data_IF_369500931689
#
_entry.id   IF_369500931689
#
_cell.length_a   1.000
_cell.length_b   1.000
_cell.length_c   1.000
_cell.angle_alpha   90.00
_cell.angle_beta   90.00
_cell.angle_gamma   90.00
#
_symmetry.space_group_name_H-M   'P 1'
#
loop_
_entity.id
_entity.type
_entity.pdbx_description
1 polymer ?
#
# COMPACT_ATOMS: atom_id res chain seq x y z
N UNK A 1 -21.27 -7.63 -3.60
CA UNK A 1 -21.19 -7.37 -2.40
C UNK A 1 -22.04 -7.85 -1.25
N UNK A 2 -21.52 -7.84 -0.35
CA UNK A 2 -22.15 -8.67 0.91
C UNK A 2 -22.60 -7.14 2.01
N UNK A 3 -23.55 -7.19 2.57
CA UNK A 3 -23.68 -6.25 3.80
C UNK A 3 -23.11 -6.54 4.54
N UNK A 4 -22.66 -4.60 5.47
CA UNK A 4 -21.57 -4.51 5.90
C UNK A 4 -21.77 -3.43 7.02
N UNK A 5 -21.40 -3.13 8.18
CA UNK A 5 -21.27 -2.18 9.30
C UNK A 5 -20.34 -0.84 8.37
N UNK A 6 -20.81 0.10 8.66
CA UNK A 6 -20.45 1.24 8.06
C UNK A 6 -19.82 2.38 9.18
N UNK A 7 -18.81 2.31 9.99
CA UNK A 7 -18.21 3.71 10.82
C UNK A 7 -17.13 4.50 10.83
N UNK A 8 -17.87 5.90 10.83
CA UNK A 8 -16.81 7.34 10.10
C UNK A 8 -15.89 6.99 11.45
N UNK A 9 -14.86 6.82 11.30
CA UNK A 9 -13.99 7.42 12.58
C UNK A 9 -13.48 9.28 12.53
N UNK A 10 -13.73 10.05 13.70
CA UNK A 10 -13.03 11.44 14.08
C UNK A 10 -11.56 11.57 13.89
N UNK A 11 -10.99 10.57 14.44
CA UNK A 11 -9.45 10.40 14.61
C UNK A 11 -9.03 8.85 14.67
N UNK A 12 -7.48 9.18 14.73
CA UNK A 12 -6.56 7.51 14.63
C UNK A 12 -7.21 6.57 16.18
N UNK A 13 -7.58 7.43 16.94
CA UNK A 13 -8.01 6.35 18.61
C UNK A 13 -9.09 5.68 18.18
N UNK A 14 -9.95 7.22 17.86
CA UNK A 14 -11.68 6.23 17.19
C UNK A 14 -11.42 5.02 16.16
N UNK A 15 -10.60 4.92 15.32
CA UNK A 15 -11.06 3.96 14.19
C UNK A 15 -10.01 2.95 14.60
N UNK A 16 -9.11 2.95 15.94
CA UNK A 16 -8.42 1.77 16.38
C UNK A 16 -9.64 1.13 17.04
N UNK A 17 -10.19 1.90 18.03
CA UNK A 17 -11.26 1.28 19.35
C UNK A 17 -12.57 0.64 18.25
N UNK A 18 -12.94 1.11 16.78
CA UNK A 18 -13.77 0.29 15.85
C UNK A 18 -13.59 -0.75 15.52
N UNK A 19 -12.03 -1.11 14.92
CA UNK A 19 -11.74 -1.86 14.81
C UNK A 19 -11.62 -3.25 15.81
N UNK A 20 -11.78 -2.88 16.84
CA UNK A 20 -11.55 -3.88 18.15
C UNK A 20 -13.08 -4.40 18.27
N UNK A 21 -14.16 -3.53 18.03
CA UNK A 21 -15.39 -4.15 18.35
C UNK A 21 -15.44 -5.18 16.78
N UNK A 22 -15.04 -5.13 15.58
CA UNK A 22 -15.20 -6.07 14.54
C UNK A 22 -14.56 -6.98 14.11
N UNK A 23 -14.66 -8.44 14.02
CA UNK A 23 -14.05 -9.58 13.69
C UNK A 23 -13.50 -9.35 12.58
N UNK A 24 -13.30 -8.57 11.59
CA UNK A 24 -13.27 -9.01 9.79
C UNK A 24 -13.35 -7.59 9.62
N UNK A 25 -13.12 -6.48 10.73
CA UNK A 25 -13.02 -4.84 10.14
C UNK A 25 -12.27 -4.60 9.36
N UNK A 26 -12.13 -3.68 8.63
CA UNK A 26 -11.28 -3.13 7.48
C UNK A 26 -10.91 -1.33 7.69
N UNK A 27 -9.70 -0.88 7.34
CA UNK A 27 -10.23 0.55 7.27
C UNK A 27 -9.98 1.03 5.90
N UNK A 28 -11.01 1.94 5.34
CA UNK A 28 -11.52 2.75 4.47
C UNK A 28 -10.86 3.76 4.34
N UNK A 29 -9.84 4.13 3.44
CA UNK A 29 -9.02 5.35 2.78
C UNK A 29 -10.14 5.90 1.44
N UNK A 30 -9.21 5.94 0.38
CA UNK A 30 -9.65 6.25 -0.64
C UNK A 30 -10.26 5.08 -1.24
N UNK A 31 -10.77 3.99 -0.96
CA UNK A 31 -11.36 2.86 -1.95
C UNK A 31 -11.27 2.64 -2.77
N UNK A 32 -10.06 3.16 -3.86
CA UNK A 32 -9.57 2.64 -4.76
C UNK A 32 -9.43 1.19 -5.08
N UNK A 33 -9.33 0.60 -4.06
CA UNK A 33 -8.88 -1.10 -3.94
C UNK A 33 -9.94 -1.73 -3.06
N UNK A 34 -10.08 -1.29 -1.66
CA UNK A 34 -10.98 -2.38 -0.97
C UNK A 34 -12.11 -1.95 -1.56
N UNK A 35 -12.75 -1.30 -1.99
CA UNK A 35 -14.46 -1.17 -2.37
C UNK A 35 -14.19 -1.90 -3.72
N UNK A 36 -13.33 -2.32 -4.74
CA UNK A 36 -13.12 -2.57 -5.72
C UNK A 36 -13.16 -4.24 -6.07
N UNK A 37 -12.17 -5.19 -4.62
CA UNK A 37 -12.12 -5.96 -4.26
C UNK A 37 -13.70 -6.51 -3.43
N UNK A 38 -14.31 -5.63 -2.97
CA UNK A 38 -15.80 -5.76 -2.09
C UNK A 38 -16.53 -6.21 -3.33
N UNK A 39 -16.98 -5.25 -4.19
CA UNK A 39 -17.42 -5.58 -5.74
C UNK A 39 -17.26 -7.23 -6.39
N UNK A 40 -15.85 -7.74 -6.31
CA UNK A 40 -15.26 -8.74 -6.84
C UNK A 40 -15.93 -9.55 -6.15
N UNK A 41 -16.43 -9.18 -4.35
CA UNK A 41 -16.34 -10.36 -3.52
C UNK A 41 -15.45 -11.41 -2.74
N UNK A 42 -14.45 -10.65 -2.85
CA UNK A 42 -12.87 -11.31 -2.66
C UNK A 42 -12.90 -10.51 -1.23
N UNK A 43 -12.81 -9.39 -1.09
CA UNK A 43 -12.71 -8.74 0.60
C UNK A 43 -14.33 -8.93 0.89
N UNK A 44 -14.25 -9.53 2.27
CA UNK A 44 -15.82 -9.60 2.76
C UNK A 44 -15.93 -9.05 4.39
N UNK A 45 -15.79 -7.85 4.33
CA UNK A 45 -15.31 -6.74 5.80
C UNK A 45 -16.65 -7.23 5.98
N UNK A 46 -17.18 -7.09 7.88
CA UNK A 46 -18.13 -7.07 8.29
C UNK A 46 -18.73 -5.69 9.09
N UNK A 47 -17.20 -5.34 8.96
CA UNK A 47 -17.33 -3.46 9.07
C UNK A 47 -16.38 -2.80 8.76
N UNK A 48 -16.62 -1.89 8.43
CA UNK A 48 -15.63 -0.58 6.81
C UNK A 48 -16.02 0.17 7.87
N UNK A 49 -14.73 0.67 8.38
CA UNK A 49 -14.09 2.09 8.62
C UNK A 49 -13.81 3.14 7.90
N UNK A 50 -14.45 4.17 8.24
CA UNK A 50 -13.83 5.12 7.25
C UNK A 50 -12.92 6.26 7.69
N UNK A 51 -11.29 6.14 7.76
CA UNK A 51 -11.02 7.53 7.83
C UNK A 51 -10.28 8.31 7.00
N UNK A 52 -11.04 8.49 5.73
CA UNK A 52 -10.75 9.79 5.52
C UNK A 52 -10.96 11.00 5.50
N UNK A 53 -11.40 11.29 7.27
CA UNK A 53 -11.13 12.46 8.16
C UNK A 53 -10.56 12.39 8.71
N UNK A 54 -9.56 11.40 8.87
CA UNK A 54 -7.85 12.18 9.23
C UNK A 54 -7.34 12.71 8.55
N UNK A 55 -5.67 13.28 8.97
CA UNK A 55 -4.88 14.34 8.92
C UNK A 55 -4.48 13.69 7.09
N UNK A 56 -4.41 15.10 6.56
CA UNK A 56 -3.90 14.90 5.09
C UNK A 56 -2.67 15.80 5.00
N UNK A 57 -1.91 16.61 5.85
CA UNK A 57 -1.21 17.08 5.78
C UNK A 57 -0.08 16.17 5.19
N UNK A 58 1.39 17.23 4.58
CA UNK A 58 2.35 17.36 4.08
C UNK A 58 3.18 18.17 4.40
N UNK A 59 4.01 17.77 5.05
CA UNK A 59 4.79 18.87 6.35
C UNK A 59 6.56 18.80 6.30
N UNK A 60 7.51 19.16 6.32
CA UNK A 60 8.69 19.63 6.98
C UNK A 60 8.88 18.97 8.20
N UNK A 61 10.00 18.41 8.25
CA UNK A 61 10.69 18.13 9.79
C UNK A 61 11.53 19.25 10.50
N UNK A 62 12.33 18.74 11.37
CA UNK A 62 13.20 19.90 11.34
C UNK A 62 14.52 19.25 10.98
N UNK A 63 14.93 18.60 10.43
CA UNK A 63 16.17 17.39 9.95
C UNK A 63 15.72 17.85 8.27
N UNK A 64 15.03 18.54 7.52
CA UNK A 64 14.85 18.85 6.18
C UNK A 64 14.08 17.51 5.61
N UNK A 65 13.72 16.84 6.42
CA UNK A 65 12.45 15.72 5.64
C UNK A 65 11.48 16.07 5.20
N UNK A 66 10.60 14.99 5.46
CA UNK A 66 9.08 15.39 4.80
C UNK A 66 8.00 14.42 5.69
N UNK A 67 7.42 14.54 6.19
CA UNK A 67 6.20 13.77 6.59
C UNK A 67 5.41 14.02 6.11
N UNK A 68 4.33 13.05 4.93
CA UNK A 68 3.17 12.56 4.77
C UNK A 68 2.09 11.64 5.43
N UNK A 69 1.50 12.56 5.49
CA UNK A 69 0.02 11.79 6.34
C UNK A 69 -0.57 10.64 5.62
N UNK A 70 -1.19 9.83 6.29
CA UNK A 70 -1.94 8.23 5.41
C UNK A 70 -2.88 9.08 4.54
N UNK A 71 -3.91 9.93 4.82
CA UNK A 71 -4.91 10.64 4.41
C UNK A 71 -4.53 11.19 2.90
N UNK A 72 -3.36 11.74 2.73
CA UNK A 72 -2.82 12.39 1.58
C UNK A 72 -3.36 12.22 0.45
N UNK A 73 -3.93 12.54 -0.23
CA UNK A 73 -4.18 12.27 -1.91
C UNK A 73 -2.74 12.14 -2.38
N UNK A 74 -3.03 10.88 -3.58
CA UNK A 74 -1.65 10.59 -4.54
C UNK A 74 -1.58 12.04 -5.42
N UNK A 75 -2.62 12.73 -5.81
CA UNK A 75 -2.56 13.63 -6.25
C UNK A 75 -2.00 15.18 -5.56
N UNK A 76 -2.60 15.29 -4.67
CA UNK A 76 -1.65 16.41 -3.81
C UNK A 76 -0.23 16.22 -3.62
N UNK A 77 0.29 14.75 -3.30
CA UNK A 77 1.76 14.42 -3.55
C UNK A 77 2.51 15.04 -4.37
N UNK A 78 1.83 14.51 -5.68
CA UNK A 78 2.56 14.45 -6.84
C UNK A 78 2.86 15.65 -7.26
N UNK A 79 2.01 16.79 -6.82
CA UNK A 79 1.90 17.97 -7.03
C UNK A 79 2.88 18.72 -6.08
N UNK A 80 2.73 18.30 -5.08
CA UNK A 80 3.38 19.28 -3.76
C UNK A 80 4.87 19.65 -4.31
N UNK A 81 5.57 21.00 -3.89
CA UNK A 81 6.33 21.67 -4.38
C UNK A 81 7.49 21.05 -3.52
N UNK A 82 8.16 20.75 -2.37
CA UNK A 82 8.52 19.74 -1.40
C UNK A 82 9.15 18.35 -2.57
N UNK A 83 7.76 17.89 -2.58
CA UNK A 83 8.09 16.57 -3.06
C UNK A 83 8.22 16.30 -4.46
N UNK A 84 8.42 17.62 -5.59
CA UNK A 84 8.67 17.53 -6.65
C UNK A 84 10.07 18.32 -6.55
N UNK A 85 10.59 18.91 -5.81
CA UNK A 85 12.09 19.83 -5.62
C UNK A 85 13.06 18.21 -5.18
N UNK A 86 12.37 18.25 -3.93
CA UNK A 86 13.50 17.09 -3.38
C UNK A 86 13.39 15.65 -3.85
N UNK A 87 12.28 15.22 -4.28
CA UNK A 87 12.06 13.79 -4.13
C UNK A 87 11.37 13.38 -5.92
N UNK A 88 11.92 14.02 -6.48
CA UNK A 88 10.99 13.59 -7.84
C UNK A 88 11.03 12.98 -8.31
N UNK A 89 11.67 11.45 -7.63
CA UNK A 89 11.19 9.78 -8.23
C UNK A 89 9.76 9.48 -7.69
N UNK A 90 9.15 9.95 -6.09
CA UNK A 90 8.18 10.00 -5.71
C UNK A 90 7.18 10.86 -6.61
N UNK A 91 7.22 11.77 -6.96
CA UNK A 91 6.08 12.61 -7.50
C UNK A 91 6.34 11.82 -9.10
N UNK A 92 7.64 11.37 -9.86
CA UNK A 92 7.31 10.63 -11.35
C UNK A 92 6.39 9.28 -10.86
N UNK A 93 7.26 8.39 -9.79
CA UNK A 93 6.42 6.76 -9.10
C UNK A 93 4.68 6.89 -9.42
N UNK A 94 4.60 8.09 -8.49
CA UNK A 94 3.01 8.48 -8.29
C UNK A 94 2.42 8.48 -9.85
N UNK A 95 2.80 9.67 -10.44
CA UNK A 95 2.36 9.69 -11.76
C UNK A 95 1.96 8.75 -13.25
N UNK A 96 3.41 8.37 -13.14
CA UNK A 96 3.16 6.84 -13.91
C UNK A 96 2.10 5.65 -13.46
N UNK A 97 1.57 5.67 -12.00
CA UNK A 97 0.82 4.90 -11.60
C UNK A 97 -0.88 5.23 -11.83
N UNK A 98 -1.65 4.18 -12.44
CA UNK A 98 -3.28 4.41 -11.89
C UNK A 98 -3.71 5.58 -13.07
N UNK A 99 -4.63 5.89 -12.96
CA UNK A 99 -5.77 7.41 -13.94
C UNK A 99 -5.45 8.20 -12.93
N UNK A 100 -5.43 9.71 -13.56
CA UNK A 100 -5.79 11.15 -12.49
C UNK A 100 -6.66 10.69 -11.93
N UNK A 101 -7.69 10.66 -11.68
CA UNK A 101 -9.37 10.45 -10.86
C UNK A 101 -9.03 9.08 -10.45
N UNK A 102 -8.59 8.25 -10.75
CA UNK A 102 -7.90 7.08 -9.13
C UNK A 102 -7.08 7.99 -8.47
N UNK A 103 -5.93 8.66 -8.75
CA UNK A 103 -5.17 9.10 -7.74
C UNK A 103 -5.48 10.41 -7.14
N UNK A 104 -6.64 11.02 -7.93
CA UNK A 104 -7.45 12.24 -6.85
C UNK A 104 -8.27 11.52 -5.94
N UNK A 105 -8.54 10.43 -5.59
CA UNK A 105 -9.36 9.40 -5.03
C UNK A 105 -8.30 8.49 -3.80
N UNK A 106 -7.47 7.72 -4.49
CA UNK A 106 -6.37 7.37 -3.60
C UNK A 106 -5.68 7.71 -3.07
N UNK A 107 -5.55 7.26 -1.33
CA UNK A 107 -4.32 7.70 -0.09
C UNK A 107 -3.07 7.02 0.04
N UNK A 108 -1.97 8.26 0.48
CA UNK A 108 -1.06 7.20 1.17
C UNK A 108 -0.86 5.85 1.68
N UNK A 109 -1.81 5.93 2.54
CA UNK A 109 -2.02 4.77 3.47
C UNK A 109 -2.56 3.63 2.81
N UNK A 110 -3.88 3.90 2.14
CA UNK A 110 -4.57 2.95 0.90
C UNK A 110 -3.54 2.55 -0.24
N UNK A 111 -2.53 3.36 -0.67
CA UNK A 111 -1.74 2.82 -1.61
C UNK A 111 -0.46 1.52 -1.25
N UNK A 112 0.27 2.05 0.19
CA UNK A 112 0.42 1.08 0.79
C UNK A 112 0.05 -0.05 0.76
N UNK A 113 -1.06 0.08 0.97
CA UNK A 113 -2.06 -1.45 1.63
C UNK A 113 -2.91 -2.22 0.46
N UNK A 114 -2.83 -1.28 -1.33
CA UNK A 114 -3.39 -2.28 -1.95
C UNK A 114 -3.06 -3.45 -2.17
N UNK A 115 -3.86 -4.70 -2.57
CA UNK A 115 -3.69 -5.86 -3.00
C UNK A 115 -3.17 -6.26 -4.16
N UNK A 116 -2.83 -7.29 -4.45
CA UNK A 116 -1.81 -7.77 -5.66
C UNK A 116 -3.00 -7.54 -6.56
N UNK A 117 -2.48 -6.99 -8.13
CA UNK A 117 -3.73 -7.49 -9.42
C UNK A 117 -3.42 -8.81 -10.22
N UNK A 118 -2.76 -9.81 -9.49
CA UNK A 118 -3.25 -10.72 -9.88
C UNK A 118 -4.65 -11.71 -10.39
N UNK A 119 -4.55 -12.23 -11.62
CA UNK A 119 -6.00 -12.56 -12.18
C UNK A 119 -6.58 -13.96 -11.26
N UNK A 120 -5.98 -14.60 -10.86
CA UNK A 120 -6.30 -15.71 -10.27
C UNK A 120 -6.82 -15.18 -8.71
N UNK A 121 -6.31 -13.83 -8.45
CA UNK A 121 -6.51 -13.09 -6.85
C UNK A 121 -7.77 -13.12 -7.03
N UNK A 122 -8.10 -11.86 -8.41
CA UNK A 122 -9.64 -11.84 -8.66
C UNK A 122 -10.63 -12.47 -9.19
N UNK A 123 -10.06 -14.01 -9.35
CA UNK A 123 -10.70 -15.02 -10.26
C UNK A 123 -11.78 -15.64 -8.65
N UNK A 124 -12.86 -15.47 -8.28
CA UNK A 124 -13.15 -16.72 -7.09
C UNK A 124 -12.82 -18.01 -7.31
N UNK A 125 -13.37 -18.47 -8.36
CA UNK A 125 -13.05 -20.39 -8.88
C UNK A 125 -11.64 -20.36 -8.83
N UNK A 126 -10.79 -19.55 -8.58
CA UNK A 126 -9.04 -20.13 -9.37
C UNK A 126 -8.64 -20.31 -7.62
N UNK A 127 -7.89 -21.39 -7.97
CA UNK A 127 -6.90 -21.62 -6.78
C UNK A 127 -5.78 -20.84 -6.06
N UNK A 128 -5.99 -19.70 -5.10
CA UNK A 128 -5.16 -18.94 -4.69
C UNK A 128 -5.14 -19.18 -3.16
N UNK A 129 -4.07 -19.39 -3.01
CA UNK A 129 -3.23 -19.40 -1.58
C UNK A 129 -3.34 -18.09 -0.98
N UNK A 130 -3.31 -16.62 -1.81
CA UNK A 130 -2.98 -15.60 -0.80
C UNK A 130 -4.53 -15.38 -0.70
N UNK A 131 -5.65 -15.66 -1.29
CA UNK A 131 -6.82 -15.39 -0.80
C UNK A 131 -7.24 -16.43 0.08
N UNK A 132 -7.06 -17.89 0.41
CA UNK A 132 -7.22 -18.87 1.13
C UNK A 132 -6.21 -19.79 1.07
N UNK A 133 -5.31 -19.85 2.30
CA UNK A 133 -4.04 -20.70 2.41
C UNK A 133 -4.61 -22.15 2.16
N UNK A 134 -3.42 -22.75 1.69
CA UNK A 134 -3.22 -24.13 1.23
C UNK A 134 -4.15 -24.68 0.22
N UNK A 135 -5.10 -23.54 -1.02
CA UNK A 135 -5.56 -23.49 -1.63
C UNK A 135 -4.73 -24.41 -3.09
N UNK A 136 -3.37 -23.68 -3.12
CA UNK A 136 -3.04 -23.91 -4.22
C UNK A 136 -2.94 -22.68 -4.70
N UNK A 137 -2.22 -22.32 -5.87
CA UNK A 137 -1.48 -20.88 -6.84
C UNK A 137 -1.85 -21.59 -8.19
N UNK A 138 -2.80 -21.16 -9.19
CA UNK A 138 -3.02 -21.41 -10.26
C UNK A 138 -2.23 -20.27 -11.56
N UNK A 139 -1.40 -19.47 -10.91
CA UNK A 139 -0.66 -19.08 -11.42
C UNK A 139 0.81 -19.12 -11.74
N UNK A 140 0.87 -20.30 -11.20
CA UNK A 140 2.34 -21.09 -11.08
C UNK A 140 2.71 -21.63 -12.27
N UNK A 141 1.87 -22.25 -12.93
CA UNK A 141 1.27 -23.25 -13.92
C UNK A 141 0.55 -22.47 -15.22
N UNK A 142 0.14 -21.35 -14.53
CA UNK A 142 -0.84 -20.54 -15.89
C UNK A 142 -0.38 -19.47 -16.48
N UNK A 143 -1.09 -18.49 -17.48
CA UNK A 143 -0.64 -16.88 -17.42
C UNK A 143 0.41 -16.24 -16.19
N UNK A 144 1.08 -16.71 -16.46
CA UNK A 144 2.15 -15.33 -15.31
C UNK A 144 2.83 -14.78 -15.74
N UNK A 145 2.76 -13.95 -16.91
CA UNK A 145 3.68 -12.88 -17.61
C UNK A 145 3.86 -12.05 -16.81
N UNK A 146 2.76 -11.59 -15.97
CA UNK A 146 3.00 -10.15 -15.23
C UNK A 146 3.14 -10.26 -13.63
N UNK A 147 3.61 -11.47 -13.62
CA UNK A 147 3.92 -12.41 -12.32
C UNK A 147 5.51 -11.95 -11.82
N UNK A 148 5.86 -11.73 -10.41
CA UNK A 148 7.13 -11.74 -9.76
C UNK A 148 8.16 -13.11 -10.89
N UNK A 149 9.50 -12.12 -10.45
CA UNK A 149 10.44 -12.80 -11.34
C UNK A 149 11.06 -13.37 -9.72
N UNK A 150 11.28 -11.87 -8.79
CA UNK A 150 12.20 -11.94 -7.93
C UNK A 150 11.35 -12.09 -6.52
N UNK A 151 11.57 -12.91 -5.54
CA UNK A 151 10.85 -12.51 -4.47
C UNK A 151 9.90 -13.69 -4.46
N UNK A 152 9.44 -14.32 -5.32
CA UNK A 152 8.60 -15.32 -5.53
C UNK A 152 8.93 -16.77 -4.60
N UNK A 153 7.44 -17.40 -4.08
CA UNK A 153 8.03 -18.60 -3.21
C UNK A 153 6.92 -19.62 -4.61
N UNK A 154 6.98 -21.27 -3.85
CA UNK A 154 6.43 -22.18 -4.31
C UNK A 154 4.89 -22.28 -4.22
N UNK A 155 4.76 -21.25 -3.15
CA UNK A 155 3.07 -20.78 -3.26
C UNK A 155 2.42 -19.80 -3.33
N UNK A 156 3.47 -18.69 -4.27
CA UNK A 156 2.40 -17.24 -4.73
C UNK A 156 3.76 -16.69 -5.28
N UNK A 157 3.72 -16.32 -6.81
CA UNK A 157 4.07 -15.73 -7.70
C UNK A 157 3.52 -13.84 -7.77
N UNK A 158 2.97 -13.61 -7.00
CA UNK A 158 2.35 -12.28 -7.19
C UNK A 158 2.71 -11.10 -6.78
N UNK A 159 3.09 -10.09 -6.91
CA UNK A 159 3.65 -8.78 -6.80
C UNK A 159 3.04 -7.76 -6.17
N UNK A 160 3.48 -7.05 -5.55
CA UNK A 160 2.45 -5.99 -4.88
C UNK A 160 2.96 -4.59 -5.96
N UNK A 161 1.89 -4.44 -6.21
CA UNK A 161 1.66 -3.10 -7.16
C UNK A 161 1.78 -1.57 -7.08
N UNK A 162 2.16 -1.65 -6.18
CA UNK A 162 2.68 0.23 -5.89
C UNK A 162 3.95 0.92 -6.32
N UNK A 163 4.05 0.99 -7.04
CA UNK A 163 4.92 2.21 -7.88
C UNK A 163 5.57 3.02 -7.08
N UNK A 164 4.56 3.57 -5.98
CA UNK A 164 4.86 4.17 -4.75
C UNK A 164 5.99 3.72 -3.92
N UNK A 165 5.54 2.65 -3.41
CA UNK A 165 6.05 1.84 -2.67
C UNK A 165 7.42 1.84 -2.81
N UNK A 166 7.87 1.26 -4.14
CA UNK A 166 9.41 1.43 -4.48
C UNK A 166 9.98 2.64 -4.41
N UNK A 167 9.32 3.73 -5.00
CA UNK A 167 10.42 5.13 -4.72
C UNK A 167 10.21 5.30 -3.39
N UNK A 168 9.25 5.28 -2.57
CA UNK A 168 9.30 5.05 -1.20
C UNK A 168 10.66 3.96 -0.49
N UNK A 169 10.44 3.12 -0.80
CA UNK A 169 11.67 2.29 -0.56
C UNK A 169 12.97 2.82 -0.70
N UNK A 170 13.22 3.47 -1.60
CA UNK A 170 14.44 3.96 -2.55
C UNK A 170 14.55 5.30 -1.73
N UNK A 171 13.87 5.98 -1.10
CA UNK A 171 13.86 6.94 -0.57
C UNK A 171 14.68 6.48 1.16
N UNK A 172 14.49 5.48 1.74
CA UNK A 172 14.23 5.06 2.81
C UNK A 172 13.57 5.50 3.66
N UNK A 173 12.08 5.76 3.18
CA UNK A 173 10.90 5.92 4.04
C UNK A 173 10.56 5.15 5.21
N UNK A 174 9.94 5.83 6.30
CA UNK A 174 9.56 5.04 7.70
C UNK A 174 8.14 5.66 7.42
N UNK A 175 7.21 3.64 8.17
CA UNK A 175 5.85 4.18 7.93
C UNK A 175 5.54 4.44 9.67
N UNK A 176 4.55 5.29 9.81
CA UNK A 176 4.01 5.92 11.86
C UNK A 176 2.77 4.60 11.48
N UNK A 177 3.45 4.11 12.31
CA UNK A 177 1.88 3.00 13.22
C UNK A 177 1.40 3.60 14.03
N UNK A 178 -0.20 3.66 14.48
CA UNK A 178 -0.77 3.77 15.96
C UNK A 178 -1.72 2.26 15.53
N UNK A 179 -1.62 1.75 16.80
CA UNK A 179 -2.67 0.50 17.52
C UNK A 179 -2.72 0.23 19.19
N UNK A 180 -3.80 -0.54 18.90
CA UNK A 180 -4.16 -0.91 20.54
C UNK A 180 -2.72 -0.46 21.30
N UNK A 181 -1.45 -1.16 20.88
CA UNK A 181 -0.22 -1.50 21.77
C UNK A 181 0.68 0.07 21.27
N UNK A 182 0.02 1.00 20.79
CA UNK A 182 0.59 2.44 21.07
C UNK A 182 1.07 2.35 19.78
N UNK A 183 1.96 3.42 19.64
CA UNK A 183 2.86 4.15 18.60
C UNK A 183 4.12 3.58 18.26
N UNK A 184 4.25 3.02 16.81
CA UNK A 184 5.77 2.41 16.69
C UNK A 184 6.16 2.99 14.90
N UNK A 185 6.99 2.71 14.87
CA UNK A 185 7.38 2.67 13.46
C UNK A 185 8.35 1.54 12.68
N UNK A 186 8.42 1.76 11.41
CA UNK A 186 8.62 0.40 10.55
C UNK A 186 9.47 1.40 9.36
N UNK A 187 10.56 0.61 9.13
CA UNK A 187 10.71 0.83 7.47
C UNK A 187 9.95 0.63 6.78
N UNK A 188 9.61 1.45 5.70
CA UNK A 188 9.10 0.68 4.43
C UNK A 188 9.51 -0.79 3.86
N UNK A 189 10.52 -0.95 3.83
CA UNK A 189 11.09 -2.10 3.11
C UNK A 189 10.65 -3.09 3.91
N UNK A 190 10.50 -2.84 5.37
CA UNK A 190 10.09 -4.11 5.94
C UNK A 190 8.79 -4.50 6.03
N UNK A 191 7.54 -3.25 5.99
CA UNK A 191 6.17 -2.86 5.57
C UNK A 191 5.26 -4.68 5.25
N UNK A 192 5.95 -5.18 3.97
CA UNK A 192 5.51 -6.03 3.31
C UNK A 192 6.20 -7.21 2.88
N UNK A 193 5.69 -8.27 2.86
CA UNK A 193 6.29 -10.02 3.50
C UNK A 193 6.25 -10.11 1.98
N UNK A 194 7.36 -10.96 1.91
CA UNK A 194 7.61 -11.87 0.49
C UNK A 194 6.95 -13.31 1.07
N UNK A 195 6.04 -14.07 0.01
CA UNK A 195 4.81 -14.69 0.10
C UNK A 195 5.10 -16.07 0.98
N UNK A 196 6.69 -16.57 0.63
CA UNK A 196 6.95 -17.85 1.58
C UNK A 196 6.40 -18.53 1.68
N UNK A 197 5.77 -19.36 2.60
CA UNK A 197 5.06 -20.01 3.18
C UNK A 197 3.74 -19.91 3.49
N UNK A 198 3.34 -18.58 3.80
CA UNK A 198 2.12 -17.34 4.55
C UNK A 198 1.85 -16.41 3.18
N UNK A 199 1.53 -16.78 1.91
CA UNK A 199 1.04 -15.99 1.02
C UNK A 199 -0.36 -14.66 1.70
N UNK A 200 -0.97 -15.15 2.23
CA UNK A 200 -1.91 -14.85 2.69
C UNK A 200 -1.82 -13.73 3.81
N UNK A 201 -0.65 -13.84 4.53
CA UNK A 201 -0.37 -12.75 5.23
C UNK A 201 0.99 -11.58 4.76
N UNK A 202 0.42 -10.34 4.27
CA UNK A 202 0.85 -9.83 3.06
C UNK A 202 1.68 -8.66 4.29
N UNK A 203 1.94 -7.94 4.97
CA UNK A 203 2.20 -7.22 6.08
C UNK A 203 2.78 -7.45 7.56
N UNK A 204 3.68 -6.73 8.03
CA UNK A 204 4.13 -7.22 9.19
C UNK A 204 2.70 -5.81 10.19
N UNK A 205 1.74 -5.95 10.00
CA UNK A 205 1.08 -4.93 10.68
C UNK A 205 0.42 -5.70 11.41
N UNK A 206 -0.01 -5.30 12.68
CA UNK A 206 -0.48 -6.00 13.78
C UNK A 206 -2.13 -5.69 13.71
N UNK A 207 -3.13 -6.86 14.35
CA UNK A 207 -4.17 -6.53 13.91
C UNK A 207 -4.80 -5.31 14.70
N UNK A 208 -5.19 -4.49 13.79
CA UNK A 208 -6.29 -3.05 14.81
C UNK A 208 -4.96 -1.75 13.99
N UNK A 209 -3.47 -2.32 13.67
CA UNK A 209 -3.00 -1.19 13.39
C UNK A 209 -3.27 -0.45 12.27
N UNK A 210 -3.00 1.34 12.68
CA UNK A 210 -3.38 1.61 11.48
C UNK A 210 -2.16 2.63 11.03
N UNK A 211 -2.24 2.62 9.32
CA UNK A 211 -0.78 3.74 9.16
C UNK A 211 -1.78 4.87 9.20
N UNK A 212 -0.28 5.95 10.03
CA UNK A 212 -1.33 7.23 9.68
C UNK A 212 -0.17 8.33 9.41
N UNK A 213 1.02 7.72 8.96
CA UNK A 213 1.77 8.81 8.54
C UNK A 213 3.09 7.40 7.39
N UNK A 214 3.54 8.70 6.67
CA UNK A 214 4.83 8.41 5.87
C UNK A 214 5.99 9.53 5.97
N UNK A 215 7.34 9.13 7.13
CA UNK A 215 8.14 9.89 7.20
C UNK A 215 9.18 9.88 6.01
N UNK A 216 10.29 10.60 5.16
CA UNK A 216 11.17 10.44 4.43
C UNK A 216 11.67 11.37 4.65
N UNK A 217 13.00 10.59 5.16
CA UNK A 217 14.18 11.61 5.48
C UNK A 217 14.81 12.47 4.71
N UNK A 218 15.47 13.32 5.43
CA UNK A 218 16.08 14.50 4.70
C UNK A 218 17.63 14.12 3.44
N UNK A 219 17.18 14.09 2.22
CA UNK A 219 18.35 13.52 1.20
C UNK A 219 19.48 14.34 1.88
N UNK A 220 20.41 13.55 3.06
CA UNK A 220 21.86 13.85 2.67
C UNK A 220 22.44 13.43 1.92
N UNK A 221 23.64 14.46 0.83
CA UNK A 221 24.42 14.37 -0.52
C UNK A 221 24.56 12.99 -0.95
N UNK A 222 23.76 11.44 -0.51
CA UNK A 222 24.51 10.50 -1.23
C UNK A 222 24.27 10.65 -2.75
N UNK A 223 25.15 10.56 -3.53
CA UNK A 223 25.13 10.34 -4.93
C UNK A 223 24.15 9.36 -4.92
N UNK A 224 23.15 9.17 -5.83
CA UNK A 224 22.01 7.93 -6.32
C UNK A 224 23.48 7.52 -7.01
N UNK A 225 23.67 6.29 -6.97
CA UNK A 225 24.36 5.52 -8.02
C UNK A 225 23.88 5.70 -9.38
N UNK A 226 23.96 6.36 -10.36
CA UNK A 226 23.36 6.31 -11.93
C UNK A 226 23.80 5.12 -11.94
N UNK A 227 22.67 3.83 -12.27
CA UNK A 227 22.74 2.90 -13.13
C UNK A 227 22.62 3.60 -14.55
N UNK A 228 23.94 3.76 -15.14
CA UNK A 228 23.68 4.45 -16.07
C UNK A 228 23.69 2.77 -16.81
N UNK A 229 22.52 2.40 -17.51
CA UNK A 229 21.98 1.82 -18.60
C UNK A 229 20.90 2.52 -19.25
N UNK A 230 21.13 2.53 -20.74
CA UNK A 230 19.95 2.61 -21.63
C UNK A 230 18.58 3.00 -21.92
N UNK A 231 17.82 3.94 -22.09
CA UNK A 231 16.70 4.11 -22.20
C UNK A 231 15.99 3.12 -21.96
N UNK A 232 15.50 3.45 -20.47
CA UNK A 232 14.21 2.38 -20.04
C UNK A 232 12.95 3.19 -20.64
N UNK A 233 11.91 2.49 -21.09
CA UNK A 233 10.68 2.24 -21.36
C UNK A 233 9.82 2.21 -19.85
N UNK A 234 8.77 3.37 -19.38
CA UNK A 234 8.42 3.57 -18.29
C UNK A 234 8.01 2.21 -17.62
N UNK A 235 7.88 1.11 -18.30
CA UNK A 235 6.91 -0.11 -17.84
C UNK A 235 8.31 -1.01 -17.55
N UNK A 236 9.14 -0.87 -17.08
CA UNK A 236 10.91 -1.63 -16.63
C UNK A 236 11.08 -1.17 -15.40
N UNK A 237 9.80 -0.67 -14.63
CA UNK A 237 10.17 -0.08 -13.09
C UNK A 237 9.30 -1.96 -12.07
N UNK A 238 8.41 -2.34 -12.36
CA UNK A 238 7.93 -3.72 -11.57
C UNK A 238 8.38 -4.84 -12.61
N UNK A 239 9.80 -4.94 -12.47
CA UNK A 239 10.31 -6.69 -12.67
C UNK A 239 11.48 -6.68 -11.43
#
# INVERSE_FOLDING_TARGET
>A
MRAFRYEKAADAAAAIEFFAQGAQAKYLGGGTNLVDLMRENIERPELVIDVTGLSREIRDTEDGGLVIDAGAKNTAIASHRAVRERYPVLAQAIVAGASAQIRNMATVGGNLMQRTRCYYFYDDAARCNKRERGKGCDAIEGFNRIHAILGASSHCVATHPSDMCVALAALDAVVHLEGPQGRRHLKLVDLHRLPGDTPDIETELRAGELITAVAIPSRCDRPIARCATGRASPSRWCR
#
